data_IF_622145551281
#
_entry.id   IF_622145551281
#
_cell.length_a   1.000
_cell.length_b   1.000
_cell.length_c   1.000
_cell.angle_alpha   90.00
_cell.angle_beta   90.00
_cell.angle_gamma   90.00
#
_symmetry.space_group_name_H-M   'P 1'
#
loop_
_entity.id
_entity.type
_entity.pdbx_description
1 polymer ?
#
# COMPACT_ATOMS: atom_id res chain seq x y z
N UNK A 1 -4.65 13.79 -1.02
CA UNK A 1 -5.62 12.95 -1.57
C UNK A 1 -6.73 12.26 -0.44
N UNK A 2 -5.99 12.10 0.76
CA UNK A 2 -6.34 12.39 2.31
C UNK A 2 -7.65 13.32 3.02
N UNK A 3 -7.07 14.49 2.71
CA UNK A 3 -8.36 15.71 2.37
C UNK A 3 -9.25 15.62 2.07
N UNK A 4 -9.31 15.12 0.51
CA UNK A 4 -10.60 15.04 0.13
C UNK A 4 -11.26 13.93 0.56
N UNK A 5 -10.59 12.59 0.85
CA UNK A 5 -10.73 11.75 1.40
C UNK A 5 -12.28 12.06 2.58
N UNK A 6 -11.62 12.79 3.85
CA UNK A 6 -11.92 13.03 5.18
C UNK A 6 -13.48 13.98 5.07
N UNK A 7 -13.68 14.94 3.99
CA UNK A 7 -14.79 15.13 3.67
C UNK A 7 -16.03 14.27 3.48
N UNK A 8 -15.88 13.15 2.69
CA UNK A 8 -16.60 12.20 2.35
C UNK A 8 -16.60 10.73 2.84
N UNK A 9 -16.36 11.10 4.07
CA UNK A 9 -16.09 10.14 5.00
C UNK A 9 -17.41 10.14 5.95
N UNK A 10 -18.22 8.36 5.79
CA UNK A 10 -19.68 8.11 6.80
C UNK A 10 -18.98 8.03 8.22
N UNK A 11 -20.19 8.50 9.05
CA UNK A 11 -20.12 8.73 10.73
C UNK A 11 -19.41 7.02 11.16
N UNK A 12 -18.76 7.31 11.39
CA UNK A 12 -17.87 6.00 12.40
C UNK A 12 -17.26 5.08 11.13
N UNK A 13 -16.64 6.03 9.67
CA UNK A 13 -15.97 5.65 9.08
C UNK A 13 -14.51 5.21 9.90
N UNK A 14 -13.57 4.36 8.63
CA UNK A 14 -12.41 3.93 9.41
C UNK A 14 -11.60 4.11 8.14
N UNK A 15 -10.23 4.83 8.74
CA UNK A 15 -9.21 4.69 7.64
C UNK A 15 -7.60 4.37 8.45
N UNK A 16 -7.29 3.33 7.52
CA UNK A 16 -5.93 2.07 7.44
C UNK A 16 -4.95 2.79 7.25
N UNK A 17 -3.88 3.70 8.50
CA UNK A 17 -3.04 4.27 7.29
C UNK A 17 -1.65 3.12 7.50
N UNK A 18 -1.64 2.44 6.11
CA UNK A 18 -0.93 1.86 5.51
C UNK A 18 0.38 2.46 5.10
N UNK A 19 0.64 3.35 4.85
CA UNK A 19 1.43 4.32 4.00
C UNK A 19 1.34 6.08 3.75
N UNK A 20 1.99 6.90 3.36
CA UNK A 20 1.68 7.79 2.80
C UNK A 20 2.99 8.13 1.68
N UNK A 21 2.62 7.35 0.51
CA UNK A 21 3.63 7.48 -0.87
C UNK A 21 3.94 8.74 -1.56
N UNK A 22 2.54 9.61 -1.31
CA UNK A 22 3.05 11.26 -1.80
C UNK A 22 3.96 12.11 -1.33
N UNK A 23 4.20 11.52 -0.05
CA UNK A 23 4.81 12.35 1.11
C UNK A 23 6.00 12.01 1.08
N UNK A 24 6.59 10.87 0.52
CA UNK A 24 8.23 10.49 0.48
C UNK A 24 9.33 10.71 0.55
N UNK A 25 9.27 11.50 -1.10
CA UNK A 25 10.05 12.41 -2.01
C UNK A 25 10.21 13.72 -1.56
N UNK A 26 9.10 14.33 -0.54
CA UNK A 26 9.18 15.43 -0.45
C UNK A 26 9.93 16.61 0.58
N UNK A 27 10.91 17.35 0.22
CA UNK A 27 11.26 18.56 1.11
C UNK A 27 10.94 18.59 2.13
N UNK A 28 9.76 19.20 1.99
CA UNK A 28 8.75 19.27 3.34
C UNK A 28 7.57 18.75 2.71
N UNK A 29 6.92 17.70 4.20
CA UNK A 29 5.67 17.32 4.25
C UNK A 29 4.62 18.34 4.43
N UNK A 30 3.30 17.94 3.27
CA UNK A 30 2.28 18.63 3.20
C UNK A 30 1.25 18.38 4.59
N UNK A 31 0.78 18.99 5.02
CA UNK A 31 -0.07 19.45 6.29
C UNK A 31 -1.13 18.77 5.30
N UNK A 32 -1.90 18.07 6.45
CA UNK A 32 -3.42 17.65 6.58
C UNK A 32 -4.22 18.60 6.98
N UNK A 33 -5.59 19.45 6.25
CA UNK A 33 -6.58 20.13 6.72
C UNK A 33 -7.46 20.15 7.38
N UNK A 34 -8.14 18.48 6.91
CA UNK A 34 -9.42 18.48 7.14
C UNK A 34 -9.76 17.40 8.54
N UNK A 35 -8.98 17.51 9.19
CA UNK A 35 -8.85 16.45 10.21
C UNK A 35 -10.27 17.19 11.11
N UNK A 36 -10.81 18.32 11.75
CA UNK A 36 -11.65 18.66 12.32
C UNK A 36 -13.13 17.30 11.64
N UNK A 37 -13.30 16.72 10.42
CA UNK A 37 -14.02 15.55 9.90
C UNK A 37 -13.48 14.34 10.82
N UNK A 38 -12.89 14.26 11.72
CA UNK A 38 -12.42 12.72 12.66
C UNK A 38 -13.53 13.11 13.95
N UNK A 39 -13.55 14.79 14.03
CA UNK A 39 -14.56 14.52 15.44
C UNK A 39 -15.74 14.65 14.61
N UNK A 40 -16.17 15.09 13.69
CA UNK A 40 -17.65 15.37 13.83
C UNK A 40 -18.27 13.85 12.94
N UNK A 41 -17.55 13.42 12.43
CA UNK A 41 -17.68 11.95 11.82
C UNK A 41 -17.12 10.94 12.87
N UNK A 42 -16.53 10.83 13.80
CA UNK A 42 -16.37 10.05 14.67
C UNK A 42 -15.26 8.81 13.88
N UNK A 43 -14.77 9.46 13.31
CA UNK A 43 -13.93 8.23 12.40
C UNK A 43 -12.47 7.73 13.02
N UNK A 44 -11.92 6.84 12.93
CA UNK A 44 -10.84 6.27 13.56
C UNK A 44 -9.97 6.23 12.54
N UNK A 45 -8.73 7.14 12.76
CA UNK A 45 -7.61 6.90 11.68
C UNK A 45 -6.64 6.01 12.54
N UNK A 46 -6.07 5.16 12.42
CA UNK A 46 -5.35 4.27 13.00
C UNK A 46 -4.10 3.73 12.05
N UNK A 47 -2.37 3.97 12.22
CA UNK A 47 -1.57 3.48 11.44
C UNK A 47 -0.97 2.02 12.39
N UNK A 48 -0.89 1.05 11.65
CA UNK A 48 -0.26 -0.34 11.65
C UNK A 48 0.76 -0.76 10.86
N UNK A 49 2.03 -1.69 11.22
CA UNK A 49 3.19 -1.65 10.61
C UNK A 49 3.03 -3.65 10.85
N UNK A 50 3.30 -3.82 9.21
CA UNK A 50 3.29 -5.31 9.01
C UNK A 50 4.04 -6.01 10.00
N UNK A 51 5.24 -5.79 10.55
CA UNK A 51 6.09 -6.52 11.25
C UNK A 51 5.34 -6.86 13.20
N UNK A 52 4.12 -6.00 13.35
CA UNK A 52 3.97 -6.40 14.58
C UNK A 52 2.49 -7.37 14.43
N UNK A 53 2.42 -8.10 12.90
CA UNK A 53 1.10 -8.51 12.71
C UNK A 53 1.55 -9.96 12.56
N UNK A 54 3.28 -10.43 12.36
CA UNK A 54 3.67 -11.75 11.48
C UNK A 54 3.30 -12.55 12.46
N UNK A 55 2.86 -12.48 13.48
CA UNK A 55 2.04 -14.17 14.54
C UNK A 55 0.61 -14.13 13.84
N UNK A 56 0.45 -13.34 12.28
CA UNK A 56 -0.89 -13.88 11.85
C UNK A 56 -0.57 -14.35 10.53
N UNK A 57 1.15 -14.69 10.14
CA UNK A 57 1.68 -14.65 8.96
C UNK A 57 1.10 -16.23 8.35
N UNK A 58 0.97 -17.41 9.15
CA UNK A 58 0.80 -18.89 8.67
C UNK A 58 -0.94 -18.84 8.48
N UNK A 59 -1.54 -17.88 9.43
CA UNK A 59 -2.97 -18.04 9.34
C UNK A 59 -3.27 -17.65 7.86
N UNK A 60 -2.63 -16.46 7.21
CA UNK A 60 -2.85 -15.76 6.47
C UNK A 60 -2.57 -16.66 4.86
N UNK A 61 -1.18 -17.57 4.70
CA UNK A 61 -0.84 -18.56 3.93
C UNK A 61 -1.92 -19.32 3.60
N UNK A 62 -2.59 -19.81 4.88
CA UNK A 62 -3.33 -20.99 5.30
C UNK A 62 -4.98 -20.65 4.10
N UNK A 63 -5.10 -18.88 4.17
CA UNK A 63 -6.21 -18.56 3.70
C UNK A 63 -5.99 -18.10 2.23
N UNK A 64 -4.67 -17.49 2.05
CA UNK A 64 -4.77 -16.62 0.57
C UNK A 64 -4.38 -18.10 -0.36
N UNK A 65 -3.66 -18.99 0.05
CA UNK A 65 -2.79 -19.82 -1.12
C UNK A 65 -3.78 -20.54 -1.64
N UNK A 66 -4.89 -21.12 -1.08
CA UNK A 66 -5.93 -21.87 -1.63
C UNK A 66 -6.89 -20.54 -2.73
N UNK A 67 -6.91 -19.53 -2.42
CA UNK A 67 -7.80 -18.66 -2.91
C UNK A 67 -6.98 -18.21 -4.14
N UNK A 68 -5.79 -18.16 -3.96
CA UNK A 68 -4.86 -18.08 -5.32
C UNK A 68 -4.82 -19.05 -6.22
N UNK A 69 -4.68 -20.36 -6.15
CA UNK A 69 -5.05 -21.71 -6.52
C UNK A 69 -6.41 -22.28 -7.22
N UNK A 70 -7.12 -21.47 -6.72
CA UNK A 70 -8.97 -21.80 -7.41
C UNK A 70 -9.24 -20.06 -8.28
N UNK A 71 -8.12 -19.29 -8.45
CA UNK A 71 -8.45 -18.12 -9.37
C UNK A 71 -9.38 -16.93 -8.29
N UNK A 72 -9.90 -17.09 -7.65
CA UNK A 72 -10.58 -16.50 -6.72
C UNK A 72 -9.54 -14.93 -6.25
N UNK A 73 -8.14 -15.04 -6.08
CA UNK A 73 -7.51 -13.92 -5.95
C UNK A 73 -6.67 -13.72 -7.05
N UNK A 74 -7.00 -12.53 -8.04
CA UNK A 74 -5.56 -12.44 -9.07
C UNK A 74 -4.95 -11.31 -8.40
N UNK A 75 -3.00 -11.49 -8.81
CA UNK A 75 -2.34 -10.79 -9.01
C UNK A 75 -1.88 -10.43 -10.00
N UNK A 76 -1.21 -9.57 -10.51
CA UNK A 76 -0.23 -9.05 -11.21
C UNK A 76 0.84 -8.24 -10.86
N UNK A 77 1.86 -8.64 -11.54
CA UNK A 77 3.54 -7.88 -11.72
C UNK A 77 3.61 -7.16 -12.80
N UNK A 78 4.67 -6.55 -12.21
CA UNK A 78 5.37 -5.32 -13.10
C UNK A 78 6.69 -5.99 -13.01
N UNK A 79 7.19 -6.84 -14.05
CA UNK A 79 8.36 -7.60 -14.01
C UNK A 79 9.33 -7.08 -14.86
N UNK A 80 10.82 -6.74 -14.20
CA UNK A 80 12.00 -6.08 -14.99
C UNK A 80 12.97 -7.49 -14.64
N UNK A 81 13.83 -7.61 -15.76
CA UNK A 81 14.88 -8.83 -15.87
C UNK A 81 16.18 -8.17 -15.51
N UNK A 82 17.04 -8.99 -14.69
CA UNK A 82 18.70 -8.17 -14.51
C UNK A 82 18.51 -7.27 -13.33
N UNK A 83 19.51 -7.64 -12.10
CA UNK A 83 19.60 -6.93 -10.92
C UNK A 83 20.36 -5.32 -10.96
N UNK A 84 20.55 -5.02 -12.44
CA UNK A 84 20.95 -3.79 -13.06
C UNK A 84 19.80 -2.86 -13.30
N UNK A 85 18.93 -3.03 -13.34
CA UNK A 85 17.35 -2.66 -13.29
C UNK A 85 16.37 -2.18 -12.67
N UNK A 86 17.54 -3.18 -11.02
CA UNK A 86 16.53 -2.56 -10.21
C UNK A 86 16.04 -1.25 -9.46
N UNK A 87 17.88 -0.36 -9.55
CA UNK A 87 17.25 1.09 -9.39
C UNK A 87 16.63 1.62 -10.60
N UNK A 88 16.65 1.36 -11.68
CA UNK A 88 15.44 2.10 -12.69
C UNK A 88 13.63 2.09 -12.29
N UNK A 89 13.47 0.57 -11.91
CA UNK A 89 12.41 -0.06 -11.92
C UNK A 89 11.89 0.65 -10.10
N UNK A 90 13.26 0.61 -9.26
CA UNK A 90 12.09 1.26 -8.15
C UNK A 90 12.39 2.63 -8.22
N UNK A 91 12.81 3.49 -9.19
CA UNK A 91 12.67 5.07 -9.32
C UNK A 91 11.52 5.20 -9.81
N UNK A 92 11.14 3.95 -10.78
CA UNK A 92 9.70 4.10 -11.51
C UNK A 92 8.50 4.02 -10.75
N UNK A 93 8.52 3.44 -9.46
CA UNK A 93 7.59 2.83 -8.37
C UNK A 93 7.12 4.69 -7.93
N UNK A 94 8.33 5.39 -7.55
CA UNK A 94 8.03 6.80 -7.29
C UNK A 94 7.38 7.82 -8.63
N UNK A 95 7.36 7.06 -9.53
CA UNK A 95 6.51 8.24 -10.61
C UNK A 95 5.87 7.05 -11.09
N UNK A 96 5.01 6.80 -10.44
CA UNK A 96 3.54 5.44 -11.01
C UNK A 96 3.91 5.04 -12.27
N UNK A 97 4.97 4.42 -12.58
CA UNK A 97 5.36 3.46 -14.08
C UNK A 97 5.09 2.49 -14.01
N UNK A 98 5.10 1.43 -12.67
CA UNK A 98 4.91 0.14 -12.41
C UNK A 98 2.99 -0.08 -12.55
N UNK A 99 2.64 -1.18 -13.21
CA UNK A 99 1.63 -1.82 -13.68
C UNK A 99 1.85 -3.08 -12.31
N UNK A 100 1.22 -2.55 -10.94
CA UNK A 100 0.97 -4.15 -10.39
C UNK A 100 2.33 -3.98 -9.24
N UNK A 101 2.57 -5.16 -9.11
CA UNK A 101 3.58 -5.40 -8.16
C UNK A 101 4.90 -5.18 -8.49
N UNK A 102 6.15 -4.05 -8.39
CA UNK A 102 7.19 -4.35 -9.14
C UNK A 102 8.18 -5.83 -8.58
N UNK A 103 8.06 -6.14 -9.51
CA UNK A 103 9.89 -7.59 -9.57
C UNK A 103 10.64 -7.44 -10.41
N UNK A 104 11.72 -7.57 -9.49
CA UNK A 104 13.16 -8.26 -10.50
C UNK A 104 13.15 -9.11 -10.44
N UNK A 105 13.23 -9.63 -11.64
CA UNK A 105 14.03 -11.39 -11.77
C UNK A 105 15.64 -11.26 -11.87
N UNK A 106 16.64 -11.70 -10.91
CA UNK A 106 17.88 -11.73 -10.96
C UNK A 106 19.03 -12.84 -11.83
N UNK A 107 18.30 -13.72 -11.31
CA UNK A 107 18.14 -14.56 -12.14
C UNK A 107 17.41 -15.77 -13.01
N UNK A 108 17.24 -16.07 -13.78
CA UNK A 108 16.01 -17.48 -14.66
C UNK A 108 16.72 -18.50 -14.86
N UNK A 109 17.09 -19.44 -13.79
CA UNK A 109 17.10 -20.48 -14.12
C UNK A 109 16.11 -21.19 -15.30
#
# INVERSE_FOLDING_TARGET
MLDAVLLNMRIHGRISLCGMISQYNLNHLEGVQNLLNLIGNRIRMEGFIVNDHYHLYDKFLEMVIPLIKEGKIVYVEDIVEGIENAPSALIGLFHGRNVGKQVVVVDSQ
#
